data_IF_621576366975
#
_entry.id   IF_621576366975
#
_cell.length_a   1.000
_cell.length_b   1.000
_cell.length_c   1.000
_cell.angle_alpha   90.00
_cell.angle_beta   90.00
_cell.angle_gamma   90.00
#
_symmetry.space_group_name_H-M   'P 1'
#
loop_
_entity.id
_entity.type
_entity.pdbx_description
1 polymer ?
#
# COMPACT_ATOMS: atom_id res chain seq x y z
N UNK A 1 0.59 -0.08 17.12
CA UNK A 1 0.81 0.13 15.44
C UNK A 1 0.04 -1.17 15.08
N UNK A 2 -0.59 -0.80 13.80
CA UNK A 2 -1.74 -1.82 13.40
C UNK A 2 -0.40 -2.52 12.60
N UNK A 3 -1.26 -3.58 12.30
CA UNK A 3 -1.24 -4.72 11.82
C UNK A 3 -0.06 -4.33 10.27
N UNK A 4 0.78 -4.66 10.34
CA UNK A 4 2.29 -4.57 9.47
C UNK A 4 2.52 -3.60 8.43
N UNK A 5 1.60 -2.44 7.97
CA UNK A 5 1.91 -2.06 6.59
C UNK A 5 2.40 -0.90 6.94
N UNK A 6 2.78 -0.25 7.95
CA UNK A 6 3.73 0.82 8.86
C UNK A 6 5.07 0.55 8.64
N UNK A 7 5.58 -0.79 8.57
CA UNK A 7 7.01 -0.96 8.45
C UNK A 7 7.96 -1.14 6.91
N UNK A 8 7.02 -0.94 6.18
CA UNK A 8 7.45 -0.55 4.32
C UNK A 8 8.90 -0.28 4.65
N UNK A 9 9.98 -0.58 3.65
CA UNK A 9 11.57 0.01 3.43
C UNK A 9 12.19 0.42 4.76
N UNK A 10 11.89 -0.37 6.01
CA UNK A 10 12.74 -0.39 7.17
C UNK A 10 13.73 -1.20 7.26
N UNK A 11 15.07 -1.03 7.17
CA UNK A 11 15.58 0.23 8.01
C UNK A 11 16.08 1.79 7.14
N UNK A 12 15.41 1.13 5.70
CA UNK A 12 16.28 1.94 4.68
C UNK A 12 15.61 3.41 4.45
N UNK A 13 14.08 3.60 4.86
CA UNK A 13 13.80 5.38 5.15
C UNK A 13 14.67 5.66 6.88
N UNK A 14 14.77 5.24 7.19
CA UNK A 14 15.98 5.69 8.73
C UNK A 14 17.32 6.19 8.03
N UNK A 15 17.80 5.34 7.44
CA UNK A 15 18.77 5.50 6.86
C UNK A 15 18.96 6.78 5.56
N UNK A 16 17.93 6.47 5.15
CA UNK A 16 17.91 7.56 4.16
C UNK A 16 17.59 9.32 4.54
N UNK A 17 16.79 9.41 5.95
CA UNK A 17 16.57 10.36 6.28
C UNK A 17 17.92 11.13 6.91
N UNK A 18 18.56 10.07 7.85
CA UNK A 18 19.93 10.52 8.30
C UNK A 18 20.44 10.95 7.22
N UNK A 19 21.03 10.93 5.51
CA UNK A 19 21.96 10.99 4.75
C UNK A 19 21.76 12.44 4.13
N UNK A 20 20.17 12.64 3.68
CA UNK A 20 19.72 13.82 3.09
C UNK A 20 19.30 14.56 3.43
N UNK A 21 18.77 14.52 5.28
CA UNK A 21 17.99 15.17 5.85
C UNK A 21 16.52 15.85 5.38
N UNK A 22 16.04 14.83 4.63
CA UNK A 22 14.52 14.44 4.27
C UNK A 22 13.73 14.20 5.23
N UNK A 23 12.93 14.75 5.55
CA UNK A 23 11.69 14.68 6.79
C UNK A 23 11.20 13.08 6.37
N UNK A 24 10.87 12.41 6.99
CA UNK A 24 10.09 10.99 6.69
C UNK A 24 9.16 10.90 7.37
N UNK A 25 8.04 11.36 7.51
CA UNK A 25 6.56 10.58 8.03
C UNK A 25 6.11 9.52 6.89
N UNK A 26 5.19 8.24 8.72
CA UNK A 26 4.71 7.64 7.76
C UNK A 26 3.15 7.50 8.35
N UNK A 27 2.02 7.67 7.99
CA UNK A 27 0.19 7.18 7.92
C UNK A 27 0.37 6.20 8.40
N UNK A 28 -0.63 6.08 10.03
CA UNK A 28 -0.54 4.65 10.35
C UNK A 28 -2.01 4.25 9.98
N UNK A 29 -2.25 3.71 8.90
CA UNK A 29 -3.05 3.22 7.82
C UNK A 29 -3.75 2.40 8.10
N UNK A 30 -4.93 2.01 8.83
CA UNK A 30 -5.44 0.78 9.01
C UNK A 30 -5.49 -0.30 7.62
N UNK A 31 -5.00 -1.58 7.82
CA UNK A 31 -4.97 -2.13 6.66
C UNK A 31 -6.47 -2.92 6.00
N UNK A 32 -7.39 -3.08 7.31
CA UNK A 32 -8.82 -3.53 7.48
C UNK A 32 -10.13 -2.49 7.06
N UNK A 33 -9.37 -1.19 6.95
CA UNK A 33 -10.31 0.00 7.65
C UNK A 33 -11.07 0.57 5.88
N UNK A 34 -12.00 0.74 5.34
CA UNK A 34 -11.90 1.95 3.99
C UNK A 34 -11.16 3.05 3.75
N UNK A 35 -10.91 3.10 2.47
CA UNK A 35 -9.94 4.39 1.65
C UNK A 35 -10.22 5.65 2.41
N UNK A 36 -11.96 6.12 2.87
CA UNK A 36 -12.31 7.37 3.41
C UNK A 36 -11.82 7.30 4.47
N UNK A 37 -12.01 6.17 5.23
CA UNK A 37 -11.37 5.92 7.10
C UNK A 37 -9.90 6.02 6.56
N UNK A 38 -9.48 5.82 6.05
CA UNK A 38 -7.93 5.94 6.06
C UNK A 38 -7.59 7.09 5.09
N UNK A 39 -8.32 7.65 4.72
CA UNK A 39 -7.98 9.01 4.50
C UNK A 39 -7.77 10.05 5.51
N UNK A 40 -8.69 9.88 6.37
CA UNK A 40 -8.81 11.00 7.62
C UNK A 40 -7.41 10.60 8.40
N UNK A 41 -6.81 9.60 8.50
CA UNK A 41 -5.62 8.71 9.26
C UNK A 41 -4.34 9.30 8.26
N UNK A 42 -4.42 9.99 7.36
CA UNK A 42 -3.37 10.73 6.38
C UNK A 42 -3.62 12.35 6.70
N UNK A 43 -4.74 12.42 6.68
CA UNK A 43 -4.86 13.73 7.35
C UNK A 43 -3.89 13.82 8.17
N UNK A 44 -4.52 13.30 9.75
CA UNK A 44 -4.14 13.45 11.19
C UNK A 44 -2.46 13.47 11.55
N UNK A 45 -2.09 11.87 10.16
CA UNK A 45 -0.52 12.55 10.07
C UNK A 45 0.19 13.73 9.60
N UNK A 46 -0.76 14.65 8.73
CA UNK A 46 0.40 15.42 8.05
C UNK A 46 -0.33 16.65 8.72
N UNK A 47 -1.27 16.71 9.39
CA UNK A 47 -2.17 18.41 10.30
C UNK A 47 -1.62 17.94 12.02
N UNK A 48 -1.84 16.76 12.48
CA UNK A 48 -2.14 16.69 13.96
C UNK A 48 -0.38 15.74 13.85
N UNK A 49 0.56 15.13 13.48
CA UNK A 49 1.47 14.81 13.88
C UNK A 49 1.03 13.35 14.48
N UNK A 50 -0.33 12.36 13.99
CA UNK A 50 -0.37 11.14 14.32
C UNK A 50 0.03 10.42 13.73
N UNK A 51 1.38 9.55 14.06
CA UNK A 51 2.04 8.64 13.00
C UNK A 51 3.24 7.76 13.50
N UNK A 52 3.98 7.89 12.50
CA UNK A 52 5.24 7.08 12.97
C UNK A 52 6.51 7.65 11.98
N UNK A 53 7.68 7.98 12.53
CA UNK A 53 8.96 8.32 11.92
C UNK A 53 9.11 7.45 11.33
N UNK A 54 10.25 7.69 10.57
CA UNK A 54 11.52 6.84 9.64
C UNK A 54 11.54 6.17 10.61
N UNK A 55 12.11 6.05 11.92
CA UNK A 55 12.74 4.44 12.55
C UNK A 55 11.48 3.83 13.12
N UNK A 56 10.43 4.17 12.58
CA UNK A 56 9.40 3.50 13.34
C UNK A 56 9.04 3.91 14.97
N UNK A 57 9.61 5.07 15.61
CA UNK A 57 8.86 5.55 16.19
C UNK A 57 8.14 6.52 16.39
N UNK A 58 6.87 6.35 17.52
CA UNK A 58 5.92 7.85 17.16
C UNK A 58 6.17 8.84 16.80
N UNK A 59 5.73 9.62 16.18
CA UNK A 59 5.26 11.15 16.00
C UNK A 59 4.98 11.53 17.54
N UNK A 60 5.51 12.53 17.35
CA UNK A 60 5.41 13.67 18.73
C UNK A 60 4.58 15.49 18.44
N UNK A 61 4.85 15.64 17.07
CA UNK A 61 4.79 16.91 16.76
C UNK A 61 4.07 16.76 14.73
N UNK A 62 3.50 17.60 14.66
CA UNK A 62 2.83 17.90 13.34
C UNK A 62 4.45 18.30 12.60
N UNK A 63 4.02 18.04 11.12
CA UNK A 63 4.72 18.27 9.93
C UNK A 63 5.27 19.95 10.19
N UNK A 64 6.27 20.79 9.44
CA UNK A 64 5.76 22.28 9.29
C UNK A 64 4.79 22.80 8.73
N UNK A 65 4.42 24.01 9.14
CA UNK A 65 2.99 24.19 7.77
C UNK A 65 3.56 25.06 6.62
N UNK A 66 2.70 24.59 5.46
CA UNK A 66 3.46 24.61 3.97
C UNK A 66 4.34 24.11 3.42
N UNK A 67 5.13 22.75 4.34
CA UNK A 67 5.29 21.47 3.94
C UNK A 67 5.51 20.89 2.65
N UNK A 68 6.21 20.97 1.83
CA UNK A 68 5.93 20.22 -0.06
C UNK A 68 6.03 18.63 0.71
N UNK A 69 4.94 18.13 -0.04
CA UNK A 69 4.80 16.08 0.30
C UNK A 69 5.27 15.76 -1.19
N UNK A 70 6.55 14.87 -0.86
CA UNK A 70 6.63 13.46 -1.90
C UNK A 70 5.81 12.38 -0.89
N UNK A 71 4.88 12.07 -1.46
CA UNK A 71 3.95 10.52 -1.08
C UNK A 71 4.89 9.25 -1.83
N UNK A 72 4.80 8.72 -1.27
CA UNK A 72 5.15 7.00 -1.41
C UNK A 72 4.13 6.26 -1.24
N UNK A 73 3.00 5.42 -2.06
CA UNK A 73 2.25 5.21 -1.54
C UNK A 73 1.84 3.75 -2.05
N UNK A 74 2.24 2.20 -1.45
CA UNK A 74 2.44 1.43 -1.24
C UNK A 74 0.65 0.38 -1.30
N UNK A 75 0.68 -0.51 -2.19
CA UNK A 75 -0.72 -1.38 -2.19
C UNK A 75 -1.93 -0.78 -1.83
N UNK A 76 -3.05 -0.78 -0.93
CA UNK A 76 -3.78 -0.22 -0.53
C UNK A 76 -3.55 1.26 0.08
N UNK A 77 -2.10 1.54 0.34
CA UNK A 77 -1.96 3.00 0.96
C UNK A 77 -2.17 3.74 -0.93
N UNK A 78 -2.19 3.19 -2.11
CA UNK A 78 -2.32 4.32 -3.19
C UNK A 78 -3.53 4.90 -2.87
N UNK A 79 -4.83 3.66 -3.27
CA UNK A 79 -6.35 4.13 -3.43
C UNK A 79 -6.64 4.83 -1.79
N UNK A 80 -6.08 4.78 -0.69
CA UNK A 80 -6.29 5.76 0.71
C UNK A 80 -5.47 7.21 -0.01
N UNK A 81 -4.79 7.19 -0.87
CA UNK A 81 -3.90 8.35 -0.73
C UNK A 81 -4.77 9.09 -2.17
N UNK A 82 -5.17 8.51 -2.98
CA UNK A 82 -6.20 9.04 -3.87
C UNK A 82 -7.18 9.73 -3.26
N UNK A 83 -8.65 8.76 -2.14
CA UNK A 83 -9.03 9.19 -1.39
C UNK A 83 -8.66 10.32 -0.79
N UNK A 84 -7.58 10.60 0.06
CA UNK A 84 -7.45 11.45 0.30
C UNK A 84 -7.60 12.86 0.07
N UNK A 85 -7.03 13.24 -1.39
CA UNK A 85 -6.65 13.70 -2.34
C UNK A 85 -8.25 14.45 -2.54
N UNK A 86 -9.04 13.29 -2.72
CA UNK A 86 -10.23 13.61 -3.31
C UNK A 86 -10.98 14.59 -1.92
N UNK A 87 -11.25 14.17 -0.87
CA UNK A 87 -11.75 14.27 0.61
C UNK A 87 -11.20 16.19 0.85
N UNK A 88 -9.58 15.97 0.52
CA UNK A 88 -8.72 16.82 1.20
C UNK A 88 -8.47 17.82 -0.48
N UNK A 89 -9.19 18.62 -0.85
CA UNK A 89 -8.31 19.42 -2.12
C UNK A 89 -7.17 20.28 -1.72
N UNK A 90 -7.12 21.33 -0.46
CA UNK A 90 -6.50 21.72 -0.06
C UNK A 90 -4.88 21.50 -0.13
N UNK A 91 -4.76 20.23 -0.17
CA UNK A 91 -3.65 19.32 -0.43
C UNK A 91 -3.08 18.91 -1.39
N UNK A 92 -3.43 18.94 -2.53
CA UNK A 92 -2.95 18.94 -3.76
C UNK A 92 -1.76 19.78 -4.20
N UNK A 93 -2.04 21.16 -3.90
CA UNK A 93 -1.25 21.82 -3.83
C UNK A 93 0.39 21.94 -3.42
N UNK A 94 0.30 20.78 -2.01
CA UNK A 94 1.34 21.05 -1.63
C UNK A 94 1.96 19.56 -1.64
N UNK A 95 1.53 18.55 -2.39
CA UNK A 95 1.70 17.16 -3.08
C UNK A 95 2.79 17.91 -4.34
N UNK A 96 4.08 17.02 -4.40
CA UNK A 96 4.76 17.61 -4.98
C UNK A 96 4.76 16.40 -6.34
N UNK A 97 4.52 14.91 -6.06
CA UNK A 97 4.41 13.82 -6.54
C UNK A 97 4.01 12.18 -5.64
N UNK A 98 3.61 11.58 -6.63
CA UNK A 98 3.53 10.59 -5.88
C UNK A 98 4.22 9.40 -6.64
N UNK A 99 4.69 8.42 -5.95
CA UNK A 99 5.59 7.36 -6.24
C UNK A 99 4.13 5.98 -5.89
N UNK A 100 3.92 5.95 -6.60
CA UNK A 100 2.70 5.00 -6.50
C UNK A 100 3.11 3.32 -6.67
N UNK A 101 3.82 2.99 -5.44
CA UNK A 101 4.56 1.78 -5.04
C UNK A 101 3.50 0.37 -5.19
N UNK A 102 3.67 -0.59 -6.37
CA UNK A 102 2.60 -1.34 -6.81
C UNK A 102 1.45 -1.19 -5.93
N UNK A 103 0.72 -0.12 -6.21
CA UNK A 103 -0.29 0.58 -5.82
C UNK A 103 -1.74 -0.14 -6.09
N UNK A 104 -2.68 -0.68 -5.16
CA UNK A 104 -3.66 -1.11 -5.61
C UNK A 104 -4.73 -0.32 -6.15
N UNK A 105 -4.43 0.24 -7.36
CA UNK A 105 -5.04 1.27 -8.25
C UNK A 105 -7.01 0.75 -8.96
N UNK A 106 -6.60 -0.04 -9.36
CA UNK A 106 -7.67 -0.79 -10.02
C UNK A 106 -8.65 -2.27 -9.29
N UNK A 107 -7.72 -2.43 -8.17
CA UNK A 107 -8.10 -3.58 -7.77
C UNK A 107 -7.45 -4.58 -7.50
N UNK A 108 -7.85 -6.16 -7.00
CA UNK A 108 -7.17 -6.87 -7.67
C UNK A 108 -8.68 -8.47 -7.51
N UNK A 109 -8.71 -8.85 -8.71
CA UNK A 109 -9.04 -10.10 -9.11
C UNK A 109 -9.32 -11.11 -7.73
N UNK A 110 -8.10 -10.88 -6.77
CA UNK A 110 -8.11 -11.84 -5.67
C UNK A 110 -9.14 -11.49 -4.91
N UNK A 111 -9.16 -10.12 -4.77
CA UNK A 111 -10.15 -9.34 -3.59
C UNK A 111 -11.83 -9.21 -3.99
N UNK A 112 -11.87 -9.87 -5.85
CA UNK A 112 -12.91 -10.04 -6.32
C UNK A 112 -13.77 -11.71 -5.65
N UNK A 113 -12.52 -12.56 -5.36
CA UNK A 113 -12.72 -13.77 -5.63
C UNK A 113 -13.52 -13.88 -3.91
N UNK A 114 -12.44 -13.19 -2.91
CA UNK A 114 -12.55 -13.45 -1.27
C UNK A 114 -14.20 -12.27 -1.29
N UNK A 115 -14.29 -11.32 -1.73
CA UNK A 115 -15.47 -10.66 -1.67
C UNK A 115 -16.92 -11.53 -2.26
N UNK A 116 -16.88 -12.55 -3.24
CA UNK A 116 -17.96 -13.22 -3.54
C UNK A 116 -18.26 -14.27 -2.36
N UNK A 117 -17.02 -14.45 -1.42
CA UNK A 117 -17.36 -15.38 -0.64
C UNK A 117 -17.34 -14.81 0.77
N UNK A 118 -17.31 -13.52 1.08
CA UNK A 118 -18.03 -12.90 2.41
C UNK A 118 -18.80 -12.07 2.29
N UNK A 119 -19.13 -11.58 1.36
CA UNK A 119 -20.14 -10.61 0.74
C UNK A 119 -21.74 -10.75 1.60
N UNK A 120 -21.92 -12.22 1.37
CA UNK A 120 -22.92 -12.41 2.25
C UNK A 120 -22.92 -12.76 3.70
N UNK A 121 -21.85 -12.63 4.19
CA UNK A 121 -21.77 -13.08 5.43
C UNK A 121 -22.49 -12.14 6.34
N UNK A 122 -23.13 -12.38 7.32
CA UNK A 122 -23.05 -11.91 8.92
C UNK A 122 -22.30 -11.32 9.94
N UNK A 123 -22.49 -10.17 10.47
CA UNK A 123 -21.30 -9.76 11.36
C UNK A 123 -20.45 -10.95 12.24
N UNK A 124 -21.10 -11.61 12.62
CA UNK A 124 -20.97 -12.70 13.66
C UNK A 124 -20.13 -13.85 13.01
N UNK A 125 -20.49 -14.32 11.65
CA UNK A 125 -19.85 -15.06 10.82
C UNK A 125 -18.38 -14.36 10.21
N UNK A 126 -18.17 -13.11 10.25
CA UNK A 126 -16.93 -12.31 9.83
C UNK A 126 -16.33 -12.53 10.95
N UNK A 127 -16.56 -12.21 11.98
CA UNK A 127 -15.95 -12.07 13.46
C UNK A 127 -15.45 -13.58 14.11
N UNK A 128 -16.21 -14.39 13.53
CA UNK A 128 -15.73 -15.80 13.71
C UNK A 128 -14.79 -16.56 13.06
N UNK A 129 -14.90 -16.16 11.81
CA UNK A 129 -13.68 -16.32 10.50
C UNK A 129 -12.85 -15.46 10.39
N UNK A 130 -12.71 -14.49 11.36
CA UNK A 130 -11.92 -13.38 10.93
C UNK A 130 -10.17 -14.00 10.97
N UNK A 131 -9.83 -14.73 11.67
CA UNK A 131 -8.89 -15.61 11.51
C UNK A 131 -8.43 -15.90 10.25
N UNK A 132 -9.08 -16.69 9.64
CA UNK A 132 -9.39 -17.32 8.33
C UNK A 132 -9.11 -16.03 6.97
N UNK A 133 -9.82 -15.09 7.31
CA UNK A 133 -9.80 -13.92 6.05
C UNK A 133 -8.27 -13.40 6.43
N UNK A 134 -7.86 -13.27 7.94
CA UNK A 134 -6.43 -12.64 7.95
C UNK A 134 -5.34 -12.96 7.65
N UNK A 135 -5.69 -14.57 7.95
CA UNK A 135 -4.59 -15.53 7.20
C UNK A 135 -4.55 -15.59 5.75
N UNK A 136 -5.73 -14.58 5.42
CA UNK A 136 -5.54 -14.84 3.63
C UNK A 136 -4.91 -13.42 3.17
N UNK A 137 -5.27 -12.28 3.88
CA UNK A 137 -5.08 -10.94 3.74
C UNK A 137 -3.68 -10.74 4.28
N UNK A 138 -2.93 -11.37 5.55
CA UNK A 138 -1.69 -11.31 5.99
C UNK A 138 -1.44 -12.15 6.85
N UNK A 139 -1.02 -13.51 6.01
CA UNK A 139 -0.82 -14.23 6.65
C UNK A 139 0.71 -14.37 7.78
N UNK A 140 0.88 -13.05 7.85
CA UNK A 140 1.69 -12.61 8.67
C UNK A 140 1.78 -11.77 9.98
N UNK A 141 0.04 -11.42 10.12
CA UNK A 141 -0.65 -11.32 11.47
C UNK A 141 -0.35 -12.07 12.26
N UNK A 142 0.39 -12.63 13.04
CA UNK A 142 0.36 -13.34 13.91
C UNK A 142 -0.60 -12.90 15.26
N UNK A 143 -1.88 -13.29 15.25
CA UNK A 143 -3.22 -13.05 15.52
C UNK A 143 -3.02 -13.41 17.09
N UNK A 144 -2.01 -14.14 17.17
CA UNK A 144 -1.75 -15.16 18.72
C UNK A 144 -0.77 -14.40 19.51
N UNK A 145 0.35 -13.82 18.57
CA UNK A 145 1.72 -12.84 19.90
C UNK A 145 1.22 -11.27 19.87
N UNK A 146 0.69 -11.24 20.71
CA UNK A 146 0.77 -9.79 21.21
C UNK A 146 -0.67 -9.23 21.40
N UNK A 147 -1.17 -8.05 21.74
CA UNK A 147 -2.63 -7.49 21.77
C UNK A 147 -2.53 -6.89 20.44
N UNK A 148 -3.52 -6.91 19.38
CA UNK A 148 -3.81 -6.42 18.00
C UNK A 148 -4.54 -5.44 18.66
N UNK A 149 -4.01 -4.19 17.63
CA UNK A 149 -4.19 -2.61 18.31
C UNK A 149 -5.30 -1.97 17.18
N UNK A 150 -6.33 -1.10 17.72
CA UNK A 150 -7.62 -0.75 16.78
C UNK A 150 -8.06 -2.01 16.19
N UNK A 151 -8.38 -3.17 16.45
CA UNK A 151 -9.41 -4.37 16.32
C UNK A 151 -10.63 -3.76 16.33
N UNK A 152 -11.12 -2.39 17.22
CA UNK A 152 -12.66 -2.15 17.52
C UNK A 152 -12.78 -1.20 15.94
N UNK A 153 -11.65 -0.46 15.41
CA UNK A 153 -11.70 -0.01 14.07
C UNK A 153 -11.58 -0.84 13.04
N UNK A 154 -11.80 -2.46 12.74
CA UNK A 154 -11.71 -3.22 11.74
C UNK A 154 -13.12 -2.83 11.14
N UNK A 155 -12.93 -2.88 9.75
CA UNK A 155 -13.75 -3.00 8.60
C UNK A 155 -13.85 -3.78 7.63
N UNK A 156 -13.94 -5.10 8.18
CA UNK A 156 -13.05 -6.22 7.32
C UNK A 156 -13.56 -5.98 5.54
N UNK A 157 -15.65 -5.77 5.51
CA UNK A 157 -15.72 -6.00 4.70
C UNK A 157 -15.52 -5.24 3.62
N UNK A 158 -15.30 -3.71 4.07
CA UNK A 158 -15.38 -2.73 3.68
C UNK A 158 -14.38 -2.75 2.74
N UNK A 159 -13.26 -2.67 3.46
CA UNK A 159 -11.67 -2.89 3.18
C UNK A 159 -11.73 -3.74 1.90
N UNK A 160 -12.07 -5.32 2.28
CA UNK A 160 -12.43 -5.84 1.11
C UNK A 160 -12.59 -6.03 -0.29
N UNK A 161 -14.39 -4.87 -0.14
CA UNK A 161 -15.14 -4.65 -1.19
C UNK A 161 -14.45 -3.54 -2.12
N UNK A 162 -13.57 -2.72 -1.43
CA UNK A 162 -12.81 -1.57 -1.66
C UNK A 162 -11.65 -1.44 -2.74
N UNK A 163 -11.13 -3.09 -2.67
CA UNK A 163 -10.01 -3.70 -3.51
C UNK A 163 -10.33 -4.30 -3.99
N UNK A 164 -12.17 -4.96 -4.43
CA UNK A 164 -12.01 -5.28 -5.58
C UNK A 164 -11.93 -4.46 -7.09
N UNK A 165 -11.80 -5.73 -7.94
CA UNK A 165 -11.86 -4.85 -9.15
C UNK A 165 -13.48 -3.84 -9.21
N UNK A 166 -14.18 -4.55 -9.04
CA UNK A 166 -15.40 -3.62 -9.88
C UNK A 166 -15.73 -2.45 -8.90
N UNK A 167 -15.14 -2.20 -7.36
CA UNK A 167 -16.01 -1.05 -7.17
C UNK A 167 -14.27 -0.29 -7.73
N UNK A 168 -13.18 -0.59 -7.43
CA UNK A 168 -12.29 0.39 -8.15
C UNK A 168 -12.42 1.00 -9.48
N UNK A 169 -12.36 0.50 -10.20
CA UNK A 169 -13.33 0.69 -11.42
C UNK A 169 -14.17 1.36 -11.66
N UNK A 170 -15.55 0.99 -10.99
CA UNK A 170 -16.54 2.20 -10.94
C UNK A 170 -16.03 3.58 -10.14
N UNK A 171 -15.38 3.72 -8.89
CA UNK A 171 -14.75 4.81 -8.00
C UNK A 171 -13.98 5.28 -9.08
N UNK A 172 -13.19 4.67 -10.01
CA UNK A 172 -12.42 5.26 -10.82
C UNK A 172 -13.02 5.89 -12.22
N UNK A 173 -14.14 5.59 -12.50
CA UNK A 173 -14.68 6.20 -13.60
C UNK A 173 -15.43 7.30 -13.41
N UNK A 174 -16.11 7.45 -11.51
CA UNK A 174 -16.40 8.51 -11.35
C UNK A 174 -15.80 9.45 -10.76
N UNK A 175 -14.79 9.39 -10.52
CA UNK A 175 -13.41 10.15 -10.47
C UNK A 175 -12.52 10.82 -11.03
N UNK A 176 -11.82 9.97 -11.99
CA UNK A 176 -11.08 10.18 -12.96
C UNK A 176 -10.86 11.58 -13.34
N UNK A 177 -12.09 12.05 -13.92
CA UNK A 177 -11.92 13.61 -14.73
C UNK A 177 -11.51 14.41 -13.86
N UNK A 178 -11.61 14.31 -12.48
CA UNK A 178 -11.24 15.32 -11.15
C UNK A 178 -9.90 14.68 -11.04
N UNK A 179 -9.22 13.51 -10.53
CA UNK A 179 -7.68 13.02 -10.81
C UNK A 179 -6.90 13.48 -11.71
N UNK A 180 -7.38 14.07 -12.80
CA UNK A 180 -6.39 14.45 -14.02
C UNK A 180 -6.65 16.03 -13.75
N UNK A 181 -7.13 16.64 -12.93
CA UNK A 181 -7.44 17.89 -12.96
C UNK A 181 -6.55 18.16 -11.47
N UNK A 182 -6.21 17.52 -10.78
CA UNK A 182 -5.22 17.78 -9.82
C UNK A 182 -3.81 17.81 -9.85
N UNK A 183 -3.63 17.79 -11.10
CA UNK A 183 -1.81 18.05 -11.83
C UNK A 183 -0.79 17.90 -10.68
N UNK A 184 -0.64 16.62 -10.65
CA UNK A 184 0.14 15.90 -9.41
C UNK A 184 1.03 14.70 -10.28
N UNK A 185 2.18 15.04 -10.29
CA UNK A 185 2.49 13.65 -11.58
C UNK A 185 2.38 12.61 -10.47
N UNK A 186 2.21 11.16 -10.68
CA UNK A 186 1.72 9.68 -10.34
C UNK A 186 2.93 8.90 -10.92
N UNK A 187 3.82 8.16 -10.38
CA UNK A 187 5.25 7.67 -11.26
C UNK A 187 4.75 6.36 -10.82
N UNK A 188 3.79 5.54 -11.27
CA UNK A 188 3.48 4.11 -11.47
C UNK A 188 4.87 3.26 -11.08
N UNK A 189 5.23 2.20 -10.36
CA UNK A 189 6.26 1.38 -10.29
C UNK A 189 5.48 -0.12 -10.06
N UNK A 190 5.47 -0.89 -10.59
CA UNK A 190 4.89 -1.94 -10.60
C UNK A 190 6.23 -3.62 -10.09
N UNK A 191 5.20 -4.46 -9.32
CA UNK A 191 6.31 -5.21 -9.65
C UNK A 191 5.79 -6.61 -10.38
N UNK A 192 6.75 -7.59 -10.62
CA UNK A 192 6.13 -8.76 -11.46
C UNK A 192 7.33 -9.94 -11.17
N UNK A 193 6.63 -10.96 -11.24
CA UNK A 193 7.11 -12.67 -10.21
C UNK A 193 6.56 -13.63 -11.05
N UNK A 194 7.88 -14.68 -10.90
CA UNK A 194 6.80 -15.97 -11.44
C UNK A 194 6.52 -17.00 -10.13
N UNK A 195 6.22 -17.48 -10.55
CA UNK A 195 5.27 -19.20 -9.62
C UNK A 195 7.08 -19.56 -8.58
N UNK A 196 8.19 -19.80 -9.23
CA UNK A 196 9.23 -20.41 -8.54
C UNK A 196 9.16 -19.04 -7.43
N UNK A 197 8.99 -17.77 -7.43
CA UNK A 197 9.73 -17.16 -6.53
C UNK A 197 8.37 -16.27 -5.77
N UNK A 198 6.99 -17.03 -5.66
CA UNK A 198 5.97 -16.62 -4.50
C UNK A 198 5.80 -18.04 -3.53
N UNK A 199 6.04 -17.75 -2.35
CA UNK A 199 5.67 -18.27 -1.22
C UNK A 199 4.52 -19.22 -1.40
N UNK A 200 4.64 -20.74 -1.38
CA UNK A 200 3.43 -21.64 -1.70
C UNK A 200 1.91 -21.75 -1.10
N UNK A 201 1.80 -20.77 -0.05
CA UNK A 201 0.37 -20.54 0.17
C UNK A 201 -0.14 -18.90 -0.62
N UNK A 202 1.19 -18.14 -0.91
CA UNK A 202 0.26 -16.89 -2.28
C UNK A 202 0.34 -17.86 -4.01
N UNK A 203 0.57 -19.27 -3.67
CA UNK A 203 1.13 -19.46 -5.28
C UNK A 203 -0.70 -19.66 -6.13
N UNK A 204 -1.40 -20.04 -5.12
CA UNK A 204 -2.85 -19.82 -5.77
C UNK A 204 -3.25 -18.63 -6.05
N UNK A 205 -3.35 -17.71 -5.33
CA UNK A 205 -3.20 -16.15 -5.49
C UNK A 205 -2.58 -15.81 -6.81
N UNK A 206 -1.18 -16.15 -7.39
CA UNK A 206 -0.16 -16.34 -8.87
C UNK A 206 -0.88 -16.78 -9.36
N UNK A 207 -1.61 -17.93 -9.56
CA UNK A 207 -1.77 -18.83 -10.72
C UNK A 207 -3.33 -18.17 -11.18
N UNK A 208 -4.49 -17.94 -10.04
CA UNK A 208 -5.38 -17.18 -10.82
C UNK A 208 -5.24 -15.93 -11.33
N UNK A 209 -3.95 -14.97 -10.56
CA UNK A 209 -3.90 -13.74 -11.81
C UNK A 209 -3.29 -13.94 -13.09
N UNK A 210 -2.23 -14.99 -13.08
CA UNK A 210 -1.83 -15.40 -14.25
C UNK A 210 -2.60 -15.87 -15.47
N UNK A 211 -4.20 -16.04 -15.43
CA UNK A 211 -5.41 -16.56 -15.99
C UNK A 211 -5.62 -14.71 -16.68
N UNK A 212 -5.14 -13.55 -16.12
CA UNK A 212 -5.69 -12.23 -16.27
C UNK A 212 -4.42 -11.75 -17.21
N UNK A 213 -2.80 -11.96 -16.18
CA UNK A 213 -1.79 -10.87 -16.36
C UNK A 213 -0.84 -12.44 -16.40
N UNK A 214 0.07 -12.70 -16.72
CA UNK A 214 1.25 -12.99 -17.27
C UNK A 214 2.55 -12.59 -16.32
N UNK A 215 2.46 -11.32 -16.06
CA UNK A 215 3.31 -10.49 -15.48
C UNK A 215 2.79 -9.45 -14.25
N UNK A 216 2.68 -10.39 -13.35
CA UNK A 216 1.32 -10.31 -12.04
C UNK A 216 2.78 -10.20 -11.15
N UNK A 217 2.42 -9.30 -10.30
CA UNK A 217 3.14 -9.70 -8.74
C UNK A 217 3.16 -10.82 -7.54
N UNK A 218 1.54 -11.51 -7.72
CA UNK A 218 1.17 -12.30 -6.70
C UNK A 218 -0.04 -11.59 -6.35
N UNK A 219 -0.50 -10.33 -6.26
CA UNK A 219 -1.61 -9.81 -5.40
C UNK A 219 -2.47 -8.94 -6.85
N UNK A 220 -1.44 -8.16 -7.14
CA UNK A 220 -1.88 -6.94 -8.65
C UNK A 220 -1.50 -7.63 -9.80
N UNK A 221 -2.45 -7.27 -10.68
CA UNK A 221 -1.81 -7.34 -12.59
C UNK A 221 -1.14 -6.08 -12.67
N UNK A 222 -0.72 -5.71 -13.66
CA UNK A 222 -0.03 -4.60 -14.39
C UNK A 222 -1.06 -4.00 -14.56
N UNK A 223 -2.04 -3.78 -14.71
CA UNK A 223 -3.51 -3.36 -15.33
C UNK A 223 -3.90 -2.29 -14.21
N UNK A 224 -4.00 -3.49 -13.06
CA UNK A 224 -4.44 -2.88 -11.54
C UNK A 224 -3.70 -2.24 -10.92
N UNK A 225 -2.24 -1.99 -11.10
CA UNK A 225 -1.05 -1.44 -10.71
C UNK A 225 -1.48 -0.03 -11.04
N UNK A 226 -1.70 0.71 -12.34
CA UNK A 226 -1.15 1.68 -13.06
C UNK A 226 -3.00 2.60 -12.43
N UNK A 227 -2.04 4.08 -12.80
CA UNK A 227 -3.10 4.92 -12.86
C UNK A 227 -3.57 5.71 -14.31
N UNK A 228 -4.26 5.59 -15.10
CA UNK A 228 -4.43 6.38 -16.48
C UNK A 228 -5.00 7.92 -16.07
N UNK A 229 -4.53 8.66 -15.70
CA UNK A 229 -4.57 10.27 -15.75
C UNK A 229 -3.55 11.00 -16.67
N UNK A 230 -3.67 12.04 -17.03
CA UNK A 230 -2.19 12.64 -17.97
C UNK A 230 -1.01 13.12 -17.32
N UNK A 231 -0.95 12.76 -16.33
CA UNK A 231 -0.01 13.11 -15.15
C UNK A 231 0.83 12.08 -15.00
N UNK A 232 0.12 10.58 -14.85
CA UNK A 232 0.73 9.47 -14.24
C UNK A 232 1.23 8.56 -15.52
N UNK A 233 2.56 8.01 -15.00
CA UNK A 233 3.64 7.32 -15.88
C UNK A 233 3.93 5.94 -15.23
N UNK A 234 4.03 5.16 -16.26
CA UNK A 234 4.33 4.23 -15.58
C UNK A 234 6.30 3.68 -15.52
N UNK A 235 7.18 4.09 -14.54
CA UNK A 235 8.45 3.86 -14.59
C UNK A 235 9.08 2.95 -14.69
N UNK A 236 8.34 1.72 -14.42
CA UNK A 236 9.52 0.18 -14.34
C UNK A 236 8.42 -0.20 -13.88
N UNK A 237 8.90 -1.60 -14.69
CA UNK A 237 8.06 -3.37 -13.59
C UNK A 237 9.13 -3.85 -13.31
N UNK A 238 9.51 -4.16 -11.78
CA UNK A 238 10.61 -4.78 -10.99
C UNK A 238 10.50 -6.24 -10.77
N UNK A 239 11.23 -6.95 -10.81
CA UNK A 239 11.60 -8.51 -10.81
C UNK A 239 11.00 -9.09 -9.60
N UNK A 240 10.48 -8.32 -8.61
CA UNK A 240 9.75 -9.12 -7.21
C UNK A 240 7.95 -9.04 -7.22
N UNK A 241 8.12 -10.13 -5.83
CA UNK A 241 6.51 -10.34 -5.70
C UNK A 241 6.33 -9.15 -4.62
N UNK A 242 4.90 -8.57 -4.51
CA UNK A 242 4.51 -7.47 -4.00
C UNK A 242 5.23 -7.12 -2.28
N UNK A 243 5.66 -8.34 -1.78
CA UNK A 243 6.07 -8.14 -0.10
C UNK A 243 7.29 -7.70 -0.61
N UNK A 244 8.04 -8.46 -0.78
CA UNK A 244 9.76 -8.23 -1.24
C UNK A 244 10.06 -6.64 -2.01
N UNK A 245 9.05 -5.92 -2.50
CA UNK A 245 9.47 -4.69 -3.06
C UNK A 245 9.12 -3.80 -2.08
N UNK A 246 8.78 -4.20 -0.88
CA UNK A 246 8.43 -3.17 0.67
C UNK A 246 8.93 -3.76 1.75
N UNK A 247 8.68 -4.87 1.98
CA UNK A 247 9.34 -5.55 3.42
C UNK A 247 10.70 -6.40 3.35
N UNK A 248 11.52 -6.66 4.54
CA UNK A 248 12.66 -6.89 4.93
C UNK A 248 12.08 -8.56 4.57
N UNK A 249 13.43 -9.67 4.90
CA UNK A 249 13.06 -10.90 5.22
C UNK A 249 12.15 -11.09 5.71
N UNK A 250 11.46 -12.33 5.58
CA UNK A 250 10.48 -12.16 7.39
C UNK A 250 10.44 -13.17 8.06
N UNK A 251 10.95 -13.54 8.97
CA UNK A 251 10.61 -13.73 10.25
C UNK A 251 10.84 -15.51 10.22
N UNK A 252 11.49 -16.22 10.18
CA UNK A 252 11.34 -17.65 9.82
C UNK A 252 10.15 -18.18 10.60
N UNK A 253 9.48 -17.64 11.95
CA UNK A 253 8.07 -18.49 12.60
C UNK A 253 7.02 -17.67 11.81
N UNK A 254 7.24 -16.32 11.23
CA UNK A 254 6.39 -15.99 10.25
C UNK A 254 6.31 -16.34 8.62
N UNK A 255 7.28 -16.97 8.45
CA UNK A 255 7.52 -17.42 7.11
C UNK A 255 6.62 -18.85 6.58
N UNK A 256 6.34 -19.79 7.61
CA UNK A 256 4.85 -20.89 7.25
C UNK A 256 5.61 -21.72 6.60
N UNK A 257 7.60 -21.84 7.04
CA UNK A 257 7.78 -22.78 6.52
C UNK A 257 8.78 -22.32 4.99
N UNK A 258 7.95 -21.21 4.10
CA UNK A 258 8.19 -20.89 3.07
C UNK A 258 10.36 -20.53 3.44
N UNK A 259 10.65 -20.82 1.70
CA UNK A 259 11.95 -20.34 2.30
C UNK A 259 11.92 -18.82 1.23
N UNK A 260 10.75 -18.63 0.27
CA UNK A 260 10.65 -17.26 -1.05
C UNK A 260 10.25 -16.58 -0.15
N UNK A 261 10.31 -16.00 1.26
CA UNK A 261 10.07 -15.14 1.66
C UNK A 261 11.51 -14.32 2.43
N UNK A 262 12.28 -14.73 1.85
CA UNK A 262 13.67 -14.15 2.21
C UNK A 262 14.61 -13.36 0.66
N UNK A 263 13.38 -12.96 -0.21
CA UNK A 263 14.37 -12.37 -1.85
C UNK A 263 14.47 -10.70 -1.00
N UNK A 264 15.90 -10.45 -1.20
CA UNK A 264 16.25 -9.14 -0.96
C UNK A 264 15.95 -8.35 -2.07
N UNK A 265 15.10 -7.77 -2.54
CA UNK A 265 15.17 -6.57 -2.96
C UNK A 265 15.28 -5.01 -3.09
N UNK A 266 16.10 -4.64 -3.57
CA UNK A 266 17.00 -4.00 -3.48
C UNK A 266 16.53 -2.50 -2.93
N UNK A 267 15.86 -2.42 -1.73
CA UNK A 267 14.48 -1.57 -1.73
C UNK A 267 15.33 -0.01 -1.16
N UNK A 268 16.65 0.07 -0.64
CA UNK A 268 17.49 1.30 -0.14
C UNK A 268 17.89 1.96 -1.41
N UNK A 269 18.26 0.91 -2.97
CA UNK A 269 18.61 1.48 -4.26
C UNK A 269 17.83 1.88 -4.72
N UNK A 270 16.11 1.31 -4.67
CA UNK A 270 14.90 2.10 -5.60
C UNK A 270 14.70 3.42 -4.57
N UNK A 271 14.23 3.65 -3.14
CA UNK A 271 14.03 4.72 -2.63
C UNK A 271 15.31 6.14 -3.32
N UNK A 272 16.82 5.63 -3.30
CA UNK A 272 17.39 6.10 -3.91
C UNK A 272 17.35 6.86 -5.43
N UNK A 273 16.98 6.32 -5.66
CA UNK A 273 16.15 6.03 -7.26
C UNK A 273 14.89 7.00 -7.05
N UNK A 274 14.24 7.02 -6.47
CA UNK A 274 13.07 7.75 -6.38
C UNK A 274 13.70 8.72 -5.97
N UNK A 275 14.27 9.02 -4.85
CA UNK A 275 14.59 10.39 -4.27
C UNK A 275 15.48 11.03 -5.83
N UNK A 276 16.36 10.58 -6.09
CA UNK A 276 17.12 11.31 -6.87
C UNK A 276 16.27 11.79 -8.36
N UNK A 277 15.29 11.15 -8.74
CA UNK A 277 14.23 11.60 -9.84
C UNK A 277 13.03 12.66 -9.20
N UNK A 278 13.28 12.61 -8.23
CA UNK A 278 12.05 13.73 -7.56
C UNK A 278 13.21 15.14 -7.60
N UNK A 279 14.38 15.08 -7.19
CA UNK A 279 15.11 16.18 -7.08
C UNK A 279 15.43 16.54 -8.72
N UNK A 280 15.55 15.85 -9.24
CA UNK A 280 15.80 15.98 -10.89
C UNK A 280 14.88 16.88 -11.88
N UNK A 281 13.83 16.38 -11.19
CA UNK A 281 12.82 17.63 -11.53
C UNK A 281 11.84 18.43 -10.73
N UNK A 282 12.83 19.17 -9.43
CA UNK A 282 12.87 20.03 -8.92
C UNK A 282 11.62 19.81 -7.86
N UNK A 283 11.43 18.81 -7.26
CA UNK A 283 10.50 17.96 -6.54
C UNK A 283 10.73 18.57 -5.06
N UNK A 284 12.29 18.53 -4.71
CA UNK A 284 13.15 18.03 -3.20
C UNK A 284 13.79 19.79 -3.30
#
# INVERSE_FOLDING_TARGET
NGMLPVRGFNPSLAELQQETGINVLRAALHPLRGCAENAEDVRRALEEGVGLKADLTPMTEPPPPHTAVIAICYSKGMPDFLEFLLQHPEWRSRVKCIFSWAGAIGGSPLADNVWSSIGSWDLNTVMRRLSEVLDWLCPIVNLRQGPLERVDEMRLKDAVLELSVAHRQAWLREHMAELARMNVPVFCITGSTTLQDVAYFNASGWVLLNMYDGNNDMQLTQECAKLEVPLAMHLGMLNANHWDMTYGSFPAAMALGSRKLNHQFPKRAALNAMIALAHELGFL
#
